data_IF_206482313149
#
_entry.id   IF_206482313149
#
_cell.length_a   1.000
_cell.length_b   1.000
_cell.length_c   1.000
_cell.angle_alpha   90.00
_cell.angle_beta   90.00
_cell.angle_gamma   90.00
#
_symmetry.space_group_name_H-M   'P 1'
#
loop_
_entity.id
_entity.type
_entity.pdbx_description
1 polymer ?
#
# COMPACT_ATOMS: atom_id res chain seq x y z
N UNK A 1 -9.15 -4.92 -11.98
CA UNK A 1 -7.57 -4.93 -12.84
C UNK A 1 -6.85 -5.39 -12.04
N UNK A 2 -6.39 -5.94 -10.75
CA UNK A 2 -5.75 -7.36 -10.55
C UNK A 2 -5.73 -8.68 -11.33
N UNK A 3 -6.93 -8.73 -11.15
CA UNK A 3 -7.27 -10.01 -12.31
C UNK A 3 -6.88 -9.84 -13.48
N UNK A 4 -6.93 -8.80 -14.46
CA UNK A 4 -6.11 -9.10 -15.52
C UNK A 4 -5.02 -8.97 -15.87
N UNK A 5 -4.46 -7.80 -14.81
CA UNK A 5 -3.21 -7.81 -14.96
C UNK A 5 -2.06 -9.05 -14.47
N UNK A 6 -2.55 -9.23 -13.22
CA UNK A 6 -1.18 -10.31 -12.71
C UNK A 6 -1.90 -11.46 -12.71
N UNK A 7 -3.20 -11.50 -13.12
CA UNK A 7 -3.76 -13.37 -12.99
C UNK A 7 -3.99 -13.45 -11.57
N UNK A 8 -4.27 -12.52 -10.45
CA UNK A 8 -4.97 -13.12 -9.37
C UNK A 8 -6.96 -13.29 -8.91
N UNK A 9 -6.53 -14.23 -8.96
CA UNK A 9 -7.92 -15.35 -8.51
C UNK A 9 -8.31 -15.24 -7.13
N UNK A 10 -7.59 -15.54 -6.35
CA UNK A 10 -7.51 -15.38 -4.95
C UNK A 10 -7.07 -14.04 -4.23
N UNK A 11 -8.01 -13.52 -3.73
CA UNK A 11 -8.15 -11.83 -3.00
C UNK A 11 -7.70 -11.99 -1.44
N UNK A 12 -8.01 -13.36 -0.70
CA UNK A 12 -8.19 -13.45 0.58
C UNK A 12 -6.93 -12.89 1.45
N UNK A 13 -5.84 -13.14 0.72
CA UNK A 13 -4.10 -13.05 1.27
C UNK A 13 -3.90 -10.91 1.54
N UNK A 14 -4.87 -10.50 0.57
CA UNK A 14 -4.70 -9.25 0.24
C UNK A 14 -5.55 -8.20 1.04
N UNK A 15 -6.45 -9.18 1.78
CA UNK A 15 -7.43 -8.10 2.43
C UNK A 15 -7.21 -7.20 3.35
N UNK A 16 -6.03 -7.55 4.61
CA UNK A 16 -5.72 -6.62 5.14
C UNK A 16 -5.08 -5.56 4.71
N UNK A 17 -4.07 -5.33 3.91
CA UNK A 17 -3.74 -4.36 2.81
C UNK A 17 -4.89 -3.44 2.00
N UNK A 18 -5.64 -4.25 1.90
CA UNK A 18 -6.98 -3.28 0.87
C UNK A 18 -7.87 -2.79 2.29
N UNK A 19 -7.74 -3.00 3.46
CA UNK A 19 -8.46 -2.71 4.65
C UNK A 19 -7.68 -1.78 5.14
N UNK A 20 -6.74 -1.53 5.08
CA UNK A 20 -5.60 -0.57 5.69
C UNK A 20 -5.31 0.39 4.50
N UNK A 21 -5.18 0.40 3.43
CA UNK A 21 -6.20 1.53 1.85
C UNK A 21 -6.94 2.16 2.56
N UNK A 22 -8.00 1.40 2.45
CA UNK A 22 -9.26 1.62 2.46
C UNK A 22 -9.36 2.66 3.76
N UNK A 23 -8.71 2.28 4.65
CA UNK A 23 -8.92 3.22 6.38
C UNK A 23 -7.41 4.63 6.16
N UNK A 24 -6.43 4.40 5.59
CA UNK A 24 -5.97 5.49 5.25
C UNK A 24 -5.95 6.80 4.35
N UNK A 25 -6.97 6.28 3.40
CA UNK A 25 -6.87 6.78 2.34
C UNK A 25 -8.62 8.24 2.61
N UNK A 26 -9.15 7.88 3.58
CA UNK A 26 -9.92 9.03 4.47
C UNK A 26 -9.66 9.41 6.30
N UNK A 27 -9.47 10.80 5.85
CA UNK A 27 -9.45 11.34 7.11
C UNK A 27 -11.09 11.68 7.67
N UNK A 28 -11.35 11.32 8.78
CA UNK A 28 -12.80 12.15 9.23
C UNK A 28 -12.61 13.55 9.86
N UNK A 29 -13.39 14.15 9.78
CA UNK A 29 -13.46 15.67 10.31
C UNK A 29 -14.68 15.85 11.04
N UNK A 30 -14.78 15.99 12.18
CA UNK A 30 -16.23 16.16 13.29
C UNK A 30 -16.06 17.75 13.45
N UNK A 31 -17.32 18.11 12.34
CA UNK A 31 -18.49 19.50 13.13
C UNK A 31 -18.30 19.89 14.45
N UNK A 32 -19.26 20.82 14.07
CA UNK A 32 -20.25 21.30 15.55
C UNK A 32 -21.08 19.93 15.74
N UNK A 33 -21.43 19.79 17.31
CA UNK A 33 -22.42 19.38 18.26
C UNK A 33 -23.83 19.21 17.19
N UNK A 34 -24.04 17.54 17.10
CA UNK A 34 -25.38 17.31 17.00
C UNK A 34 -25.24 17.13 14.83
N UNK A 35 -23.92 17.65 14.29
CA UNK A 35 -23.73 17.47 13.10
C UNK A 35 -23.13 16.29 12.65
N UNK A 36 -23.52 15.27 11.63
CA UNK A 36 -22.61 14.33 11.02
C UNK A 36 -21.21 14.40 10.64
N UNK A 37 -20.35 13.65 10.83
CA UNK A 37 -18.81 13.79 10.65
C UNK A 37 -18.50 14.00 8.92
N UNK A 38 -18.11 14.69 8.62
CA UNK A 38 -17.46 14.64 7.14
C UNK A 38 -16.30 13.69 6.83
N UNK A 39 -16.49 13.28 5.56
CA UNK A 39 -15.54 12.25 5.67
C UNK A 39 -14.34 13.24 3.91
N UNK A 40 -13.59 12.93 4.68
CA UNK A 40 -12.05 14.01 3.43
C UNK A 40 -11.06 13.17 3.21
N UNK A 41 -10.99 12.71 1.47
CA UNK A 41 -9.85 12.00 0.68
C UNK A 41 -9.13 12.66 0.97
N UNK A 42 -7.65 11.79 1.30
CA UNK A 42 -6.29 12.09 1.59
C UNK A 42 -5.53 11.43 0.23
N UNK A 43 -5.01 12.82 -0.10
CA UNK A 43 -4.34 12.81 -1.51
C UNK A 43 -3.30 13.33 -1.65
N UNK A 44 -2.12 12.34 -2.26
CA UNK A 44 -1.01 12.58 -2.34
C UNK A 44 -0.34 14.02 -3.33
N UNK A 45 -1.48 14.34 -4.34
CA UNK A 45 -1.35 15.51 -5.18
C UNK A 45 -2.07 16.80 -4.10
N UNK A 46 -1.94 17.71 -3.61
CA UNK A 46 -2.97 18.19 -2.93
C UNK A 46 -2.98 19.63 -3.96
N UNK A 47 -1.92 19.56 -4.37
CA UNK A 47 -2.12 21.13 -4.93
C UNK A 47 -2.59 20.81 -6.56
N UNK A 48 -2.90 19.86 -7.11
CA UNK A 48 -4.39 19.63 -8.00
C UNK A 48 -5.63 20.08 -7.94
N UNK A 49 -5.95 20.81 -8.60
CA UNK A 49 -7.42 21.31 -8.16
C UNK A 49 -8.54 20.63 -8.99
N UNK A 50 -8.18 19.79 -10.61
CA UNK A 50 -9.11 19.21 -10.91
C UNK A 50 -9.18 17.87 -10.47
N UNK A 51 -10.43 17.83 -9.83
CA UNK A 51 -10.79 16.05 -9.05
C UNK A 51 -10.48 15.21 -9.77
N UNK A 52 -10.88 15.15 -10.96
CA UNK A 52 -10.13 14.40 -11.93
C UNK A 52 -9.20 13.71 -12.00
N UNK A 53 -8.09 14.29 -11.59
CA UNK A 53 -6.63 13.87 -11.11
C UNK A 53 -6.46 13.76 -10.28
N UNK A 54 -7.43 13.57 -8.90
CA UNK A 54 -6.76 13.66 -7.62
C UNK A 54 -6.37 11.96 -7.56
N UNK A 55 -5.27 11.82 -6.90
CA UNK A 55 -4.91 10.73 -6.41
C UNK A 55 -4.70 10.51 -4.93
N UNK A 56 -5.19 9.29 -4.70
CA UNK A 56 -5.19 8.36 -2.80
C UNK A 56 -3.59 8.63 -2.17
N UNK A 57 -3.51 9.24 -1.22
CA UNK A 57 -2.31 8.79 -0.90
C UNK A 57 -2.19 6.99 -0.68
N UNK A 58 -0.75 7.38 -0.65
CA UNK A 58 0.14 6.00 -0.85
C UNK A 58 0.94 5.63 0.27
N UNK A 59 0.34 4.33 0.98
CA UNK A 59 0.61 4.03 2.62
C UNK A 59 1.86 3.56 2.64
N UNK A 60 2.28 2.02 1.59
CA UNK A 60 3.30 1.72 1.37
C UNK A 60 4.12 2.32 0.43
N UNK A 61 5.55 2.87 -0.21
CA UNK A 61 6.52 3.54 -0.66
C UNK A 61 7.39 2.23 -0.94
N UNK A 62 7.69 2.09 -2.33
CA UNK A 62 8.78 1.04 -2.99
C UNK A 62 10.27 1.19 -2.38
N UNK A 63 10.18 2.36 -2.03
CA UNK A 63 11.90 2.90 -1.34
C UNK A 63 11.57 2.06 0.52
N UNK A 64 10.68 2.24 0.57
CA UNK A 64 10.62 1.83 2.37
C UNK A 64 10.38 0.08 2.19
N UNK A 65 9.70 -0.46 1.10
CA UNK A 65 9.90 -1.90 1.29
C UNK A 65 11.19 -2.45 1.11
N UNK A 66 11.68 -2.22 -0.13
CA UNK A 66 13.40 -2.51 -0.25
C UNK A 66 13.81 -2.30 1.11
N UNK A 67 14.14 -0.82 1.51
CA UNK A 67 15.30 -0.39 2.35
C UNK A 67 14.90 -1.78 3.92
N UNK A 68 13.57 -1.55 4.49
CA UNK A 68 13.15 -2.31 5.46
C UNK A 68 13.04 -3.48 5.40
N UNK A 69 11.30 -4.10 4.89
CA UNK A 69 11.14 -5.05 4.87
C UNK A 69 12.28 -6.80 3.89
N UNK A 70 12.40 -5.91 3.13
CA UNK A 70 13.19 -6.85 2.25
C UNK A 70 14.45 -6.73 3.07
N UNK A 71 15.39 -5.99 3.93
CA UNK A 71 16.38 -6.65 4.33
C UNK A 71 16.09 -7.14 5.78
N UNK A 72 14.84 -6.72 6.14
CA UNK A 72 14.52 -8.32 7.33
C UNK A 72 14.45 -9.10 7.17
N UNK A 73 13.97 -9.20 5.94
CA UNK A 73 13.26 -10.98 5.22
C UNK A 73 15.16 -11.40 5.20
N UNK A 74 16.14 -10.57 4.44
CA UNK A 74 17.51 -11.16 4.51
C UNK A 74 18.11 -11.59 6.02
N UNK A 75 17.58 -11.01 6.84
CA UNK A 75 18.34 -10.97 8.10
C UNK A 75 17.40 -11.86 9.08
N UNK A 76 16.20 -12.65 8.48
CA UNK A 76 15.44 -13.75 9.44
C UNK A 76 16.03 -15.04 8.12
N UNK A 77 16.50 -14.67 7.16
CA UNK A 77 16.57 -16.45 6.14
C UNK A 77 18.63 -16.35 6.79
N UNK A 78 19.39 -15.09 6.89
CA UNK A 78 20.48 -15.66 7.42
C UNK A 78 20.38 -15.96 8.77
N UNK A 79 19.30 -15.74 9.69
CA UNK A 79 19.22 -16.47 10.86
C UNK A 79 18.34 -17.89 11.17
N UNK A 80 18.58 -18.32 10.10
CA UNK A 80 18.07 -20.15 9.90
C UNK A 80 16.10 -19.60 9.99
N UNK A 81 15.67 -18.53 9.90
CA UNK A 81 14.52 -18.84 10.50
C UNK A 81 12.91 -18.98 9.31
N UNK A 82 13.62 -19.86 8.86
CA UNK A 82 12.87 -20.23 7.14
C UNK A 82 11.41 -20.13 7.00
N UNK A 83 10.76 -20.06 8.41
CA UNK A 83 9.00 -19.84 8.62
C UNK A 83 8.90 -17.96 8.26
N UNK A 84 9.66 -17.68 9.13
CA UNK A 84 9.20 -16.44 9.07
C UNK A 84 9.79 -15.66 8.19
N UNK A 85 11.27 -16.02 7.10
CA UNK A 85 11.60 -15.38 5.90
C UNK A 85 10.13 -15.40 4.89
N UNK A 86 9.66 -16.57 4.60
CA UNK A 86 8.55 -17.31 3.57
C UNK A 86 7.52 -15.68 3.80
N UNK A 87 7.27 -15.77 5.49
CA UNK A 87 6.15 -15.17 5.43
C UNK A 87 6.52 -13.47 5.10
N UNK A 88 7.47 -12.87 5.36
CA UNK A 88 8.22 -11.46 5.18
C UNK A 88 8.13 -11.19 3.77
N UNK A 89 8.44 -12.64 2.98
CA UNK A 89 9.13 -12.59 1.41
C UNK A 89 7.17 -12.53 1.09
N UNK A 90 6.66 -13.14 1.18
CA UNK A 90 5.10 -12.89 0.93
C UNK A 90 4.45 -12.11 1.23
N UNK A 91 4.89 -11.34 2.12
CA UNK A 91 3.89 -10.00 2.40
C UNK A 91 4.57 -9.12 1.24
N UNK A 92 6.11 -8.81 1.34
CA UNK A 92 6.17 -8.12 0.35
C UNK A 92 5.41 -8.29 -1.23
N UNK A 93 5.85 -9.78 -1.83
CA UNK A 93 5.18 -9.70 -3.15
C UNK A 93 3.57 -9.10 -3.12
N UNK A 94 3.18 -9.60 -2.05
CA UNK A 94 1.49 -9.05 -1.83
C UNK A 94 1.57 -6.98 -1.88
N UNK A 95 2.53 -6.39 -1.22
CA UNK A 95 2.49 -4.97 -0.87
C UNK A 95 2.95 -4.58 -2.92
N UNK A 96 4.14 -5.22 -3.12
CA UNK A 96 4.28 -4.30 -4.52
C UNK A 96 3.01 -4.72 -5.55
N UNK A 97 2.10 -5.69 -5.20
CA UNK A 97 1.12 -5.36 -6.48
C UNK A 97 0.14 -4.08 -6.30
N UNK A 98 0.29 -3.51 -5.29
CA UNK A 98 -0.34 -2.13 -4.60
C UNK A 98 0.47 -1.09 -4.66
N UNK A 99 1.98 -1.03 -5.17
CA UNK A 99 3.03 0.00 -5.17
C UNK A 99 2.55 0.46 -6.40
N UNK A 100 3.09 1.63 -6.15
CA UNK A 100 2.87 2.65 -7.45
C UNK A 100 4.34 3.42 -7.22
N UNK A 101 5.18 3.00 -8.54
CA UNK A 101 6.22 3.79 -9.16
C UNK A 101 6.00 5.06 -9.42
N UNK A 102 7.23 5.86 -9.11
CA UNK A 102 6.89 7.22 -10.11
C UNK A 102 8.01 7.26 -11.54
N UNK A 103 9.27 6.75 -11.37
CA UNK A 103 10.14 6.32 -12.61
C UNK A 103 9.80 4.90 -13.33
N UNK A 104 10.43 5.41 -14.44
CA UNK A 104 10.33 3.83 -15.23
C UNK A 104 11.88 2.81 -14.30
N UNK A 105 12.47 3.61 -13.97
CA UNK A 105 13.21 2.79 -13.55
C UNK A 105 13.21 1.54 -12.20
N UNK A 106 12.29 2.53 -11.01
CA UNK A 106 11.55 1.78 -10.12
C UNK A 106 10.83 0.50 -10.98
N UNK A 107 10.12 0.66 -11.69
CA UNK A 107 9.42 0.01 -12.05
C UNK A 107 10.24 -1.54 -12.52
N UNK A 108 11.41 -1.49 -13.45
CA UNK A 108 12.48 -2.62 -13.92
C UNK A 108 13.40 -3.52 -12.63
N UNK A 109 13.52 -2.92 -11.49
CA UNK A 109 13.99 -2.69 -10.43
C UNK A 109 12.71 -3.88 -9.45
#
# INVERSE_FOLDING_TARGET
LLNRQVGAVNFEPLKDQFLSIFQASRAILTGNEGMPSITLPVRRNPAEVDQRKALPVLIKNFQALITNELQEAYKATTSNKITEACTLFRSILHALLLTIVTQASEAEE
#
